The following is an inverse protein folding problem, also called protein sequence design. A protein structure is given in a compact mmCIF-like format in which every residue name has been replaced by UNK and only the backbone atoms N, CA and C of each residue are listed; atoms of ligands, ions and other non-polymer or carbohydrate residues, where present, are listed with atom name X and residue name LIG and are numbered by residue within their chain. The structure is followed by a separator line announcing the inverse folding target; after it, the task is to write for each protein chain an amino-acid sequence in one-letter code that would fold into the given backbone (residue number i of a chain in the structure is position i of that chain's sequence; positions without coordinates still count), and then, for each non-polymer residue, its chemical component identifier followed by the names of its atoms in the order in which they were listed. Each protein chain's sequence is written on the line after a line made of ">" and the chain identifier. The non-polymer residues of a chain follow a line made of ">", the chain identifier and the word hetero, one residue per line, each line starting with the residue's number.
data_IF_478476454218
#
_entry.id   IF_478476454218
#
_cell.length_a   1.000
_cell.length_b   1.000
_cell.length_c   1.000
_cell.angle_alpha   90.00
_cell.angle_beta   90.00
_cell.angle_gamma   90.00
#
_symmetry.space_group_name_H-M   'P 1'
#
loop_
_entity.id
_entity.type
_entity.pdbx_description
1 polymer ?
#
# COMPACT_ATOMS: atom_id res chain seq x y z
N UNK A 1 -1.06 -1.15 3.67
CA UNK A 1 0.00 -1.76 2.89
C UNK A 1 -0.04 -3.41 2.78
N UNK A 2 0.55 -3.97 1.63
CA UNK A 2 0.63 -5.02 1.87
C UNK A 2 1.69 -5.52 1.06
N UNK A 3 1.97 -7.24 1.19
CA UNK A 3 3.44 -7.71 -0.24
C UNK A 3 2.60 -7.88 -0.88
N UNK A 4 3.05 -7.71 -2.10
CA UNK A 4 3.24 -7.84 -3.66
C UNK A 4 3.08 -9.45 -3.79
N UNK A 5 1.61 -9.52 -4.76
CA UNK A 5 1.21 -11.02 -4.74
C UNK A 5 2.15 -11.54 -6.14
N UNK A 6 2.52 -10.84 -7.01
CA UNK A 6 3.16 -11.53 -8.26
C UNK A 6 4.74 -11.08 -8.13
N UNK A 7 5.33 -10.30 -7.31
CA UNK A 7 6.71 -10.18 -7.15
C UNK A 7 6.89 -9.72 -5.17
N UNK A 8 7.78 -11.07 -4.84
CA UNK A 8 8.29 -11.92 -3.83
C UNK A 8 8.91 -10.27 -3.13
N UNK A 9 8.58 -9.99 -2.36
CA UNK A 9 9.41 -8.80 -1.20
C UNK A 9 9.30 -7.43 -1.72
N UNK A 10 8.37 -6.87 -2.39
CA UNK A 10 7.70 -6.03 -2.91
C UNK A 10 6.53 -5.72 -2.37
N UNK A 11 6.45 -4.16 -1.84
CA UNK A 11 5.45 -3.39 -1.50
C UNK A 11 4.28 -3.52 -2.16
N UNK A 12 2.96 -3.35 -1.27
CA UNK A 12 1.76 -2.76 -2.64
C UNK A 12 0.84 -2.20 -1.79
N UNK A 13 0.37 -0.59 -2.07
CA UNK A 13 -0.79 0.29 -1.39
C UNK A 13 -2.50 0.01 -2.32
N UNK A 14 -3.18 -0.88 -1.57
CA UNK A 14 -4.36 -0.82 -1.61
C UNK A 14 -5.09 0.03 -1.30
N UNK A 15 -6.04 0.38 -2.39
CA UNK A 15 -6.83 2.10 -2.16
C UNK A 15 -8.14 1.76 -3.09
N UNK A 16 -9.34 1.51 -2.07
CA UNK A 16 -10.38 1.51 -2.40
C UNK A 16 -11.06 2.94 -2.81
N UNK A 17 -11.00 3.33 -3.94
CA UNK A 17 -11.87 4.63 -4.21
C UNK A 17 -12.98 4.77 -5.24
N UNK A 18 -14.33 5.32 -4.69
CA UNK A 18 -15.57 5.83 -5.79
C UNK A 18 -15.77 3.38 -6.31
N UNK A 19 -16.33 3.31 -5.38
CA UNK A 19 -16.64 1.39 -5.94
C UNK A 19 -15.38 0.50 -6.20
N UNK A 20 -14.21 0.92 -6.33
CA UNK A 20 -12.73 0.32 -7.60
C UNK A 20 -11.81 0.63 -6.41
N UNK A 21 -11.03 -0.46 -6.76
CA UNK A 21 -9.88 -1.08 -5.78
C UNK A 21 -8.56 -0.44 -7.02
N UNK A 22 -7.92 0.36 -6.94
CA UNK A 22 -6.60 0.86 -7.25
C UNK A 22 -5.47 -0.07 -6.54
N UNK A 23 -4.34 -0.74 -7.16
CA UNK A 23 -3.09 -1.02 -6.81
C UNK A 23 -1.91 -0.32 -7.03
N UNK A 24 -1.23 0.32 -6.18
CA UNK A 24 -0.21 1.23 -6.53
C UNK A 24 1.20 0.13 -5.84
N UNK A 25 2.31 -0.12 -6.70
CA UNK A 25 3.59 -0.43 -6.67
C UNK A 25 4.29 0.52 -5.70
N UNK A 26 5.19 0.15 -4.71
CA UNK A 26 5.87 0.91 -3.80
C UNK A 26 7.14 0.32 -4.56
N UNK A 27 8.19 0.95 -5.25
CA UNK A 27 9.28 1.11 -5.21
C UNK A 27 10.22 0.87 -4.17
N UNK A 28 11.91 0.74 -3.93
CA UNK A 28 12.89 1.07 -3.78
C UNK A 28 13.89 1.52 -4.65
N UNK A 29 14.37 2.34 -4.37
CA UNK A 29 15.41 2.96 -5.20
C UNK A 29 16.79 2.51 -4.90
N UNK A 30 18.14 2.80 -5.50
CA UNK A 30 19.28 1.94 -4.76
C UNK A 30 19.92 2.25 -3.52
N UNK A 31 19.72 3.94 -3.32
CA UNK A 31 19.40 4.54 -1.92
C UNK A 31 18.36 3.71 -0.55
N UNK A 32 18.15 2.84 -1.38
CA UNK A 32 16.85 2.42 0.28
C UNK A 32 15.78 3.69 0.21
N UNK A 33 15.21 4.32 -0.96
CA UNK A 33 13.90 5.52 -0.73
C UNK A 33 13.08 4.85 -1.22
N UNK A 34 11.93 4.56 -0.57
CA UNK A 34 10.28 4.00 -1.03
C UNK A 34 9.61 5.15 -1.77
N UNK A 35 9.06 4.87 -3.14
CA UNK A 35 8.31 5.68 -3.79
C UNK A 35 7.30 5.36 -4.58
N UNK A 36 6.29 6.24 -4.96
CA UNK A 36 5.00 5.29 -5.69
C UNK A 36 4.90 5.96 -7.40
N UNK A 37 5.62 7.14 -6.76
CA UNK A 37 5.73 8.56 -8.44
C UNK A 37 7.13 8.20 -8.22
N UNK A 38 7.15 8.52 -9.26
CA UNK A 38 8.93 8.95 -9.50
C UNK A 38 9.17 10.10 -9.11
N UNK A 39 8.63 10.75 -9.01
CA UNK A 39 9.33 13.08 -8.74
C UNK A 39 9.48 12.55 -7.13
N UNK A 40 8.91 11.75 -5.81
CA UNK A 40 8.67 12.30 -4.84
C UNK A 40 9.56 10.84 -3.71
N UNK A 41 10.50 10.68 -3.08
CA UNK A 41 10.86 9.80 -2.57
C UNK A 41 11.11 9.88 -0.95
N UNK A 42 11.00 9.26 0.11
CA UNK A 42 10.68 9.26 1.15
C UNK A 42 11.83 8.29 1.33
N UNK A 43 12.62 8.12 3.04
CA UNK A 43 13.28 7.46 3.69
C UNK A 43 12.94 6.61 4.52
N UNK A 44 11.28 6.72 4.63
CA UNK A 44 10.72 5.44 5.33
C UNK A 44 9.48 5.05 4.73
N UNK A 45 9.10 3.89 4.61
CA UNK A 45 7.40 3.76 4.20
C UNK A 45 6.42 4.67 5.59
N UNK A 46 6.61 5.09 6.26
CA UNK A 46 5.79 5.59 7.58
C UNK A 46 5.61 7.47 6.10
N UNK A 47 6.93 7.55 5.98
CA UNK A 47 6.68 8.88 5.58
C UNK A 47 6.14 9.31 4.54
N UNK A 48 6.18 8.10 3.73
CA UNK A 48 5.68 7.92 2.19
C UNK A 48 4.30 7.48 2.45
N UNK A 49 3.14 7.13 3.47
CA UNK A 49 1.86 6.96 3.49
C UNK A 49 1.56 8.14 4.57
N UNK A 50 2.53 8.40 5.42
CA UNK A 50 2.07 9.91 5.98
C UNK A 50 1.58 11.05 4.94
N UNK A 51 2.50 11.46 3.96
CA UNK A 51 2.55 12.02 2.73
C UNK A 51 1.15 11.99 2.29
N UNK A 52 0.91 10.56 1.36
CA UNK A 52 -0.26 10.35 0.99
C UNK A 52 -1.48 10.63 1.78
N UNK A 53 -1.57 10.36 2.99
CA UNK A 53 -2.63 10.87 3.91
C UNK A 53 -2.56 12.27 3.84
N UNK A 54 -2.29 13.01 3.32
CA UNK A 54 -2.30 14.59 3.37
C UNK A 54 -2.40 15.40 1.58
N UNK A 55 -1.51 14.47 0.51
CA UNK A 55 -1.77 14.65 -0.63
C UNK A 55 -1.90 13.87 -1.62
N UNK A 56 -2.31 13.77 -2.61
CA UNK A 56 -2.70 12.49 -3.67
C UNK A 56 -1.26 12.43 -4.26
N UNK A 57 -1.08 13.57 -5.07
CA UNK A 57 0.83 13.27 -5.48
C UNK A 57 1.09 11.89 -6.31
N UNK A 58 -0.12 11.07 -6.92
CA UNK A 58 -0.14 10.27 -8.02
C UNK A 58 -1.10 9.21 -7.77
N UNK A 59 -1.54 9.08 -6.61
CA UNK A 59 -2.46 8.56 -6.22
C UNK A 59 -4.45 8.72 -6.45
N UNK A 60 -4.88 7.90 -6.80
CA UNK A 60 -6.57 8.53 -6.92
C UNK A 60 -6.88 9.20 -5.62
N UNK A 61 -7.12 9.14 -4.88
CA UNK A 61 -7.10 9.88 -3.47
C UNK A 61 -6.15 9.72 -2.30
N UNK A 62 -6.32 10.46 -1.58
CA UNK A 62 -5.54 10.65 0.16
C UNK A 62 -5.94 9.25 0.40
N UNK A 63 -4.99 8.58 1.70
CA UNK A 63 -4.58 7.53 2.28
C UNK A 63 -5.36 8.04 3.70
N UNK A 64 -6.80 8.01 3.66
CA UNK A 64 -7.72 8.78 5.05
C UNK A 64 -8.13 7.05 6.04
N UNK A 65 -8.25 6.12 5.63
CA UNK A 65 -8.94 5.17 6.03
C UNK A 65 -8.19 3.79 6.16
N UNK A 66 -6.90 4.09 7.31
CA UNK A 66 -6.41 2.14 7.13
C UNK A 66 -6.83 1.43 7.82
N UNK A 67 -6.93 0.34 7.14
CA UNK A 67 -7.12 -1.14 6.89
C UNK A 67 -6.25 -1.61 8.25
N UNK A 68 -6.41 -2.18 9.36
CA UNK A 68 -5.62 -3.00 9.90
C UNK A 68 -6.20 -3.93 9.70
N UNK A 69 -4.95 -5.09 9.35
CA UNK A 69 -5.23 -6.55 9.04
C UNK A 69 -5.93 -6.97 10.77
N UNK A 70 -7.45 -7.19 11.36
CA UNK A 70 -7.44 -7.46 12.17
C UNK A 70 -7.37 -9.38 11.89
N UNK A 71 -6.72 -10.20 12.57
CA UNK A 71 -6.08 -11.90 12.61
C UNK A 71 -7.36 -12.20 12.23
N UNK A 72 -7.47 -12.63 10.99
CA UNK A 72 -8.84 -13.36 10.58
C UNK A 72 -8.02 -14.51 10.79
N UNK A 73 -8.87 -15.44 12.11
CA UNK A 73 -9.00 -16.63 12.14
C UNK A 73 -8.98 -17.08 10.86
N UNK A 74 -8.17 -18.24 10.75
CA UNK A 74 -8.71 -18.68 9.55
C UNK A 74 -9.99 -19.73 9.19
N UNK A 75 -11.14 -19.08 8.34
CA UNK A 75 -12.31 -19.94 8.27
C UNK A 75 -12.01 -21.38 8.08
N UNK A 76 -12.28 -22.21 9.80
CA UNK A 76 -11.71 -23.86 9.24
C UNK A 76 -13.61 -24.03 8.49
N UNK A 77 -12.93 -24.39 7.15
CA UNK A 77 -13.82 -25.00 6.09
C UNK A 77 -13.92 -26.38 7.06
N UNK A 78 -15.09 -26.82 7.45
CA UNK A 78 -15.37 -28.14 8.05
C UNK A 78 -15.68 -28.77 6.63
N UNK A 79 -14.93 -29.57 6.19
CA UNK A 79 -15.72 -30.49 5.32
C UNK A 79 -16.22 -31.79 6.31
N UNK A 80 -17.35 -31.53 5.91
CA UNK A 80 -18.16 -32.77 6.32
C UNK A 80 -18.38 -34.15 5.11
#
# INVERSE_FOLDING_TARGET
>A
VRDSETVPGQLSISLRYDGRIYHYRINTDENGQYYVSTELRFATLQQLIHHHSITTDGLVHLLLYPINKHKIQPALFKID
#
